data_IF_586095306155
#
_entry.id   IF_586095306155
#
_cell.length_a   1.000
_cell.length_b   1.000
_cell.length_c   1.000
_cell.angle_alpha   90.00
_cell.angle_beta   90.00
_cell.angle_gamma   90.00
#
_symmetry.space_group_name_H-M   'P 1'
#
loop_
_entity.id
_entity.type
_entity.pdbx_description
1 polymer ?
#
# COMPACT_ATOMS: atom_id res chain seq x y z
N UNK A 1 28.57 -43.84 17.19
CA UNK A 1 27.81 -42.16 16.64
C UNK A 1 28.42 -41.39 16.28
N UNK A 2 29.08 -41.50 14.60
CA UNK A 2 30.46 -40.67 13.99
C UNK A 2 30.66 -40.17 13.35
N UNK A 3 31.00 -38.82 13.45
CA UNK A 3 30.67 -37.90 12.83
C UNK A 3 31.23 -37.01 11.77
N UNK A 4 31.40 -38.23 11.22
CA UNK A 4 32.50 -38.20 9.80
C UNK A 4 31.06 -38.68 8.90
N UNK A 5 29.97 -38.38 8.48
CA UNK A 5 29.17 -38.70 7.45
C UNK A 5 28.61 -37.86 6.84
N UNK A 6 29.42 -36.30 7.74
CA UNK A 6 28.55 -34.88 7.12
C UNK A 6 29.89 -34.19 5.90
N UNK A 7 31.04 -35.05 5.61
CA UNK A 7 32.29 -34.55 5.00
C UNK A 7 31.98 -35.07 3.05
N UNK A 8 31.36 -35.70 3.06
CA UNK A 8 31.03 -35.84 0.94
C UNK A 8 30.71 -34.62 0.56
N UNK A 9 31.33 -34.04 -0.20
CA UNK A 9 30.98 -33.07 -1.42
C UNK A 9 29.20 -32.92 -1.40
N UNK A 10 28.51 -34.30 -2.09
CA UNK A 10 26.96 -34.17 -2.19
C UNK A 10 25.99 -33.91 -0.70
N UNK A 11 26.65 -34.73 0.08
CA UNK A 11 25.63 -34.20 1.53
C UNK A 11 25.47 -32.62 1.59
N UNK A 12 26.83 -32.21 1.45
CA UNK A 12 26.96 -30.32 2.14
C UNK A 12 26.15 -29.81 0.65
N UNK A 13 26.21 -30.10 -0.32
CA UNK A 13 25.58 -29.63 -1.36
C UNK A 13 23.98 -29.57 -0.92
N UNK A 14 23.62 -30.83 -0.61
CA UNK A 14 22.16 -31.30 -0.44
C UNK A 14 21.45 -30.11 0.77
N UNK A 15 22.52 -30.34 1.70
CA UNK A 15 22.13 -28.89 2.81
C UNK A 15 22.08 -27.68 2.49
N UNK A 16 22.57 -27.18 1.67
CA UNK A 16 23.11 -25.79 1.26
C UNK A 16 21.75 -25.48 0.49
N UNK A 17 21.24 -26.37 -0.38
CA UNK A 17 20.39 -26.36 -1.43
C UNK A 17 18.70 -26.17 -0.86
N UNK A 18 18.80 -26.92 0.37
CA UNK A 18 17.66 -27.19 1.36
C UNK A 18 17.65 -25.68 2.09
N UNK A 19 18.80 -25.18 2.69
CA UNK A 19 18.74 -24.16 3.10
C UNK A 19 18.34 -22.93 2.66
N UNK A 20 18.74 -22.63 1.43
CA UNK A 20 18.52 -21.98 0.71
C UNK A 20 17.26 -21.77 -0.09
N UNK A 21 16.44 -22.72 -0.63
CA UNK A 21 15.29 -23.13 -0.53
C UNK A 21 14.11 -22.88 0.80
N UNK A 22 14.73 -23.02 2.04
CA UNK A 22 13.88 -22.63 2.74
C UNK A 22 13.85 -21.19 3.08
N UNK A 23 14.87 -20.66 3.16
CA UNK A 23 15.02 -19.00 3.09
C UNK A 23 14.50 -18.30 1.54
N UNK A 24 14.31 -19.03 0.53
CA UNK A 24 13.88 -18.38 -0.59
C UNK A 24 12.24 -18.78 0.01
N UNK A 25 11.66 -19.45 0.31
CA UNK A 25 10.17 -20.05 0.48
C UNK A 25 9.56 -18.99 1.68
N UNK A 26 10.62 -19.03 2.99
CA UNK A 26 10.57 -17.87 3.97
C UNK A 26 10.27 -16.47 3.44
N UNK A 27 11.46 -16.07 2.72
CA UNK A 27 11.51 -14.58 2.09
C UNK A 27 9.88 -14.41 1.03
N UNK A 28 9.56 -15.05 0.49
CA UNK A 28 8.48 -15.27 -0.60
C UNK A 28 7.32 -15.40 0.19
N UNK A 29 7.20 -16.70 1.44
CA UNK A 29 5.98 -16.35 2.15
C UNK A 29 5.91 -15.29 2.88
N UNK A 30 7.30 -14.56 3.34
CA UNK A 30 6.97 -13.35 4.05
C UNK A 30 6.37 -12.03 2.99
N UNK A 31 7.00 -11.72 1.84
CA UNK A 31 6.26 -10.84 1.36
C UNK A 31 4.63 -11.11 0.84
N UNK A 32 3.99 -12.20 0.85
CA UNK A 32 2.76 -12.05 0.61
C UNK A 32 2.16 -12.27 1.75
N UNK A 33 2.44 -12.18 2.72
CA UNK A 33 1.78 -12.64 4.25
C UNK A 33 1.84 -11.16 5.00
N UNK A 34 3.11 -9.87 4.26
CA UNK A 34 3.30 -8.70 5.55
C UNK A 34 2.08 -8.25 6.07
N UNK A 35 1.91 -7.75 6.19
CA UNK A 35 0.43 -6.87 7.49
C UNK A 35 0.88 -5.69 6.98
N UNK A 36 -0.30 -5.07 6.55
CA UNK A 36 0.00 -3.67 5.97
C UNK A 36 -0.12 -2.51 7.22
N UNK A 37 1.08 -2.43 7.45
CA UNK A 37 0.97 -1.02 8.98
C UNK A 37 0.08 -0.03 8.08
N UNK A 38 -0.85 0.27 8.61
CA UNK A 38 -1.53 1.28 8.40
C UNK A 38 -2.41 0.90 7.39
N UNK A 39 -3.21 2.42 6.36
CA UNK A 39 -4.40 2.64 5.77
C UNK A 39 -4.01 2.85 4.09
N UNK A 40 -4.00 1.67 3.70
CA UNK A 40 -3.36 2.38 1.97
C UNK A 40 -4.96 2.29 1.03
N UNK A 41 -4.44 3.68 0.34
CA UNK A 41 -5.93 4.28 -0.25
C UNK A 41 -5.60 4.24 -1.63
N UNK A 42 -6.23 3.49 -2.99
CA UNK A 42 -5.87 3.56 -4.32
C UNK A 42 -6.79 4.72 -5.17
N UNK A 43 -6.71 5.80 -5.16
CA UNK A 43 -7.65 6.68 -5.97
C UNK A 43 -7.04 6.40 -7.80
N UNK A 44 -7.95 6.19 -8.43
CA UNK A 44 -8.35 6.22 -9.52
C UNK A 44 -9.29 7.31 -10.19
N UNK A 45 -8.32 8.06 -11.42
CA UNK A 45 -8.98 8.66 -12.19
C UNK A 45 -9.87 7.98 -13.43
N UNK A 46 -11.40 7.90 -12.58
CA UNK A 46 -12.09 7.35 -14.07
C UNK A 46 -13.15 8.47 -15.01
N UNK A 47 -12.38 9.51 -14.93
CA UNK A 47 -12.50 10.78 -15.87
C UNK A 47 -11.55 11.12 -17.09
N UNK A 48 -12.00 11.60 -17.83
CA UNK A 48 -11.36 12.32 -18.93
C UNK A 48 -10.48 13.66 -18.68
N UNK A 49 -10.75 13.63 -17.40
CA UNK A 49 -10.13 15.08 -17.09
C UNK A 49 -9.08 14.91 -16.24
N UNK A 50 -7.83 14.97 -16.31
CA UNK A 50 -6.08 14.89 -15.80
C UNK A 50 -6.74 15.83 -14.42
N UNK A 51 -6.07 14.73 -13.47
CA UNK A 51 -6.18 15.34 -11.82
C UNK A 51 -4.61 16.24 -11.45
N UNK A 52 -5.12 17.30 -11.07
CA UNK A 52 -3.98 18.19 -10.59
C UNK A 52 -3.79 17.76 -9.77
N UNK A 53 -4.65 17.88 -8.67
CA UNK A 53 -4.08 17.47 -7.10
C UNK A 53 -4.87 16.67 -6.69
N UNK A 54 -4.43 15.47 -5.36
CA UNK A 54 -5.47 15.04 -4.71
C UNK A 54 -4.40 15.35 -3.46
N UNK A 55 -5.08 16.15 -1.88
CA UNK A 55 -4.92 16.44 -1.09
C UNK A 55 -5.79 15.78 0.25
N UNK A 56 -4.66 14.99 0.97
CA UNK A 56 -5.51 14.31 2.36
C UNK A 56 -5.25 15.04 3.40
N UNK A 57 -6.12 15.29 4.19
CA UNK A 57 -6.04 15.85 5.75
C UNK A 57 -6.44 14.60 6.54
N UNK A 58 -5.62 14.30 7.48
CA UNK A 58 -6.43 13.37 8.45
C UNK A 58 -5.43 13.28 9.99
N UNK A 59 -5.95 12.90 10.82
CA UNK A 59 -5.38 13.08 12.08
C UNK A 59 -5.70 11.65 13.14
N UNK A 60 -5.34 11.96 14.37
CA UNK A 60 -5.16 11.30 15.39
C UNK A 60 -5.62 12.13 16.58
N UNK A 61 -5.96 11.46 17.91
CA UNK A 61 -6.36 12.55 19.20
C UNK A 61 -5.06 13.73 19.23
N UNK A 62 -3.88 13.04 19.01
CA UNK A 62 -2.23 14.22 19.35
C UNK A 62 -1.75 14.62 18.28
N UNK A 63 -2.06 14.14 17.00
CA UNK A 63 -1.52 14.66 15.81
C UNK A 63 -2.33 14.96 14.37
N UNK A 64 -1.88 15.46 13.75
CA UNK A 64 -2.28 16.21 12.09
C UNK A 64 -1.49 15.91 11.31
N UNK A 65 -2.05 15.71 10.01
CA UNK A 65 -1.21 14.62 8.83
C UNK A 65 -1.77 15.45 7.79
N UNK A 66 -1.23 15.94 6.52
CA UNK A 66 -1.68 16.33 5.46
C UNK A 66 -0.47 16.04 4.68
N UNK A 67 -0.55 14.90 3.33
CA UNK A 67 -0.50 14.46 2.30
C UNK A 67 -0.98 15.07 0.82
N UNK A 68 -0.16 15.83 -0.14
CA UNK A 68 -0.61 15.82 -1.31
C UNK A 68 0.45 15.61 -2.49
N UNK A 69 -0.67 14.41 -3.55
CA UNK A 69 -0.53 14.03 -4.43
C UNK A 69 -0.62 14.80 -5.88
N UNK A 70 0.21 14.84 -6.65
CA UNK A 70 0.02 15.30 -7.42
C UNK A 70 -0.27 14.38 -9.12
N UNK A 71 -0.60 15.60 -10.05
CA UNK A 71 -1.05 14.91 -11.77
C UNK A 71 -1.16 13.01 -11.54
N UNK A 72 -2.73 13.10 -12.06
CA UNK A 72 -3.04 11.61 -11.77
C UNK A 72 -4.11 12.07 -13.35
N UNK A 73 -3.07 11.21 -14.23
CA UNK A 73 -3.86 10.94 -15.69
C UNK A 73 -5.42 10.25 -16.10
N UNK A 74 -5.95 10.60 -16.80
CA UNK A 74 -7.27 9.59 -16.78
C UNK A 74 -6.50 7.85 -17.02
N UNK A 75 -7.41 7.36 -16.62
CA UNK A 75 -7.47 5.91 -16.19
C UNK A 75 -6.27 5.23 -14.95
N UNK A 76 -5.62 6.53 -14.86
CA UNK A 76 -4.65 6.39 -13.78
C UNK A 76 -4.93 6.24 -12.46
N UNK A 77 -4.08 5.32 -11.61
CA UNK A 77 -4.85 5.11 -10.11
C UNK A 77 -3.03 5.23 -9.57
N UNK A 78 -3.27 5.80 -8.37
CA UNK A 78 -2.35 6.52 -7.65
C UNK A 78 -3.15 6.09 -5.85
N UNK A 79 -1.90 4.98 -5.43
CA UNK A 79 -1.66 4.27 -4.18
C UNK A 79 -1.32 5.83 -2.58
N UNK A 80 -1.94 5.86 -1.96
CA UNK A 80 -1.19 6.59 -0.77
C UNK A 80 -1.38 5.61 0.80
N UNK A 81 -0.25 5.64 1.42
CA UNK A 81 -0.27 4.82 2.40
C UNK A 81 -0.22 6.15 3.41
N UNK A 82 -1.30 6.07 4.34
CA UNK A 82 -1.57 6.61 5.47
C UNK A 82 -1.26 6.43 6.51
N UNK A 83 -0.73 6.85 7.77
CA UNK A 83 -0.72 6.56 8.86
C UNK A 83 -1.48 6.65 10.09
N UNK A 84 -2.95 5.96 9.39
CA UNK A 84 -3.91 6.34 9.71
C UNK A 84 -4.73 4.99 10.71
N UNK A 85 -5.56 4.75 10.91
CA UNK A 85 -6.31 3.82 11.07
C UNK A 85 -7.20 3.65 10.38
N UNK A 86 -7.76 2.25 9.97
CA UNK A 86 -9.30 2.03 8.88
C UNK A 86 -10.43 2.88 9.80
N UNK A 87 -11.38 2.83 9.24
CA UNK A 87 -12.78 3.20 9.84
C UNK A 87 -12.95 4.92 10.37
N UNK A 88 -11.23 5.65 10.67
CA UNK A 88 -11.82 6.72 11.03
C UNK A 88 -12.41 8.10 10.43
N UNK A 89 -11.97 7.63 9.03
CA UNK A 89 -11.93 8.72 7.93
C UNK A 89 -11.36 9.72 7.75
N UNK A 90 -11.37 10.50 6.29
CA UNK A 90 -10.24 11.93 6.50
C UNK A 90 -11.11 12.61 5.33
N UNK A 91 -10.33 13.80 4.97
CA UNK A 91 -10.82 14.50 4.31
C UNK A 91 -10.17 14.43 2.99
N UNK A 92 -10.95 14.52 1.69
CA UNK A 92 -10.22 14.68 0.48
C UNK A 92 -10.20 15.75 0.15
N UNK A 93 -9.48 16.72 -1.05
CA UNK A 93 -9.89 17.83 -1.92
C UNK A 93 -8.96 16.93 -2.99
N UNK A 94 -10.27 17.24 -4.09
CA UNK A 94 -9.76 16.98 -5.58
C UNK A 94 -9.35 18.35 -6.12
N UNK A 95 -8.43 18.58 -7.07
CA UNK A 95 -8.31 19.43 -8.09
C UNK A 95 -8.28 19.22 -9.64
N UNK A 96 -9.19 19.27 -10.67
CA UNK A 96 -9.35 18.89 -11.78
C UNK A 96 -8.37 19.66 -12.73
N UNK A 97 -8.14 19.75 -13.81
CA UNK A 97 -7.41 20.44 -14.87
C UNK A 97 -8.51 21.70 -15.50
N UNK A 98 -9.61 21.18 -15.73
CA UNK A 98 -10.90 22.21 -15.73
C UNK A 98 -11.36 22.96 -14.85
N UNK A 99 -10.52 22.99 -13.53
CA UNK A 99 -10.67 24.23 -12.58
C UNK A 99 -12.16 23.68 -12.06
N UNK A 100 -12.45 22.59 -11.98
CA UNK A 100 -12.98 22.24 -11.01
C UNK A 100 -12.53 21.28 -9.73
N UNK A 101 -13.23 21.65 -8.75
CA UNK A 101 -12.73 20.94 -7.34
C UNK A 101 -14.05 20.20 -6.80
N UNK A 102 -13.72 18.86 -5.93
CA UNK A 102 -14.48 18.22 -5.07
C UNK A 102 -13.74 17.72 -3.62
N UNK A 103 -14.49 17.67 -2.72
CA UNK A 103 -14.38 17.96 -1.80
C UNK A 103 -15.53 16.91 -0.93
N UNK A 104 -14.83 16.08 -0.10
CA UNK A 104 -15.73 15.34 1.11
C UNK A 104 -14.96 14.02 2.41
N UNK A 105 -15.62 13.86 2.79
CA UNK A 105 -14.96 12.97 4.21
C UNK A 105 -14.70 11.53 3.40
N UNK A 106 -13.94 11.09 3.35
CA UNK A 106 -13.63 9.64 3.05
C UNK A 106 -14.19 8.44 4.25
N UNK A 107 -14.49 7.28 3.58
CA UNK A 107 -14.12 6.15 4.65
C UNK A 107 -14.28 6.18 6.21
N UNK A 108 -15.17 7.02 6.38
CA UNK A 108 -16.04 7.18 7.91
C UNK A 108 -16.31 5.29 8.38
N UNK A 109 -15.93 4.83 8.66
CA UNK A 109 -16.53 3.51 9.16
C UNK A 109 -16.30 2.34 8.38
N UNK A 110 -15.63 2.69 7.57
CA UNK A 110 -15.12 1.67 6.61
C UNK A 110 -13.28 1.01 6.88
N UNK A 111 -13.68 -0.55 7.36
CA UNK A 111 -12.83 -1.16 8.32
C UNK A 111 -11.69 -1.74 6.96
N UNK A 112 -11.76 -1.45 6.17
CA UNK A 112 -10.88 -2.16 4.51
C UNK A 112 -9.39 -1.13 5.00
N UNK A 113 -8.48 -1.83 4.92
CA UNK A 113 -6.71 -1.49 5.11
C UNK A 113 -6.77 -1.37 3.88
N UNK A 114 -7.45 -1.20 2.76
CA UNK A 114 -6.92 -1.52 1.05
C UNK A 114 -8.11 -1.09 0.10
N UNK A 115 -8.60 0.09 1.11
CA UNK A 115 -9.83 0.44 -0.35
C UNK A 115 -9.24 1.54 -1.40
N UNK A 116 -10.49 1.04 -3.03
CA UNK A 116 -10.15 1.75 -3.65
C UNK A 116 -11.33 2.91 -3.36
N UNK A 117 -10.92 4.25 -4.25
CA UNK A 117 -11.56 5.43 -4.44
C UNK A 117 -11.66 5.59 -5.94
N UNK A 118 -12.84 5.81 -6.75
CA UNK A 118 -12.97 6.15 -7.76
C UNK A 118 -13.60 7.81 -8.00
N UNK A 119 -12.44 8.52 -8.88
CA UNK A 119 -12.70 9.93 -8.57
C UNK A 119 -13.23 10.31 -10.09
N UNK A 120 -14.14 11.37 -9.86
CA UNK A 120 -14.78 11.63 -11.64
C UNK A 120 -15.15 13.47 -11.07
N UNK A 121 -14.95 14.31 -11.86
CA UNK A 121 -15.65 15.70 -11.63
C UNK A 121 -16.68 15.77 -11.12
#
# INVERSE_FOLDING_TARGET
MDSSSLFTPTVRRVIVLSVLLALAGGWLMGRLTAPVLGLEVSFRNVSDVTIESIQLDFGSADTQSSIKAFRIEPGEVRTLALNHGPGMGFNVQVSYSNGRKQEFCALRGDERTQPRLDLRP
#
